data_IF_305331503251
#
_entry.id   IF_305331503251
#
_cell.length_a   1.000
_cell.length_b   1.000
_cell.length_c   1.000
_cell.angle_alpha   90.00
_cell.angle_beta   90.00
_cell.angle_gamma   90.00
#
_symmetry.space_group_name_H-M   'P 1'
#
loop_
_entity.id
_entity.type
_entity.pdbx_description
1 polymer ?
#
# COMPACT_ATOMS: atom_id res chain seq x y z
N UNK A 1 -9.59 6.13 23.68
CA UNK A 1 -8.25 6.40 23.63
C UNK A 1 -7.62 5.06 23.77
N UNK A 2 -7.98 3.66 23.09
CA UNK A 2 -7.52 2.08 22.94
C UNK A 2 -7.34 1.49 22.06
N UNK A 3 -6.29 1.29 21.04
CA UNK A 3 -6.21 -0.28 21.52
C UNK A 3 -4.77 -0.40 20.37
N UNK A 4 -4.46 -0.85 21.40
CA UNK A 4 -3.38 -1.81 20.98
C UNK A 4 -2.25 -1.77 20.09
N UNK A 5 -1.28 -0.97 20.90
CA UNK A 5 0.14 -1.25 20.80
C UNK A 5 0.73 -2.29 21.27
N UNK A 6 0.06 -3.42 20.29
CA UNK A 6 0.37 -5.15 20.83
C UNK A 6 2.12 -5.18 21.02
N UNK A 7 2.48 -5.58 21.45
CA UNK A 7 4.16 -6.27 21.98
C UNK A 7 4.37 -7.17 20.91
N UNK A 8 4.96 -7.19 19.56
CA UNK A 8 5.49 -8.23 18.55
C UNK A 8 5.43 -8.16 16.99
N UNK A 9 4.91 -6.91 17.11
CA UNK A 9 4.97 -6.19 15.80
C UNK A 9 6.56 -5.06 15.43
N UNK A 10 7.87 -5.67 14.73
CA UNK A 10 8.68 -4.63 14.82
C UNK A 10 8.41 -3.32 14.33
N UNK A 11 7.64 -2.95 13.64
CA UNK A 11 6.98 -1.61 13.31
C UNK A 11 5.80 -1.03 13.83
N UNK A 12 5.19 -1.31 14.64
CA UNK A 12 4.02 -0.53 15.34
C UNK A 12 3.17 -0.30 14.64
N UNK A 13 3.12 -1.14 13.22
CA UNK A 13 1.91 -0.44 11.85
C UNK A 13 0.49 -1.08 12.04
N UNK A 14 -0.60 -0.50 11.95
CA UNK A 14 -1.71 -0.88 11.80
C UNK A 14 -1.64 -2.04 10.31
N UNK A 15 -2.13 -2.47 10.20
CA UNK A 15 -2.71 -3.30 8.73
C UNK A 15 -2.87 -2.42 7.34
N UNK A 16 -3.71 -1.54 7.95
CA UNK A 16 -3.26 -0.57 6.94
C UNK A 16 -1.96 0.02 6.51
N UNK A 17 -1.58 0.64 7.25
CA UNK A 17 -0.17 1.32 7.32
C UNK A 17 0.77 0.48 6.67
N UNK A 18 0.72 -1.12 6.94
CA UNK A 18 1.57 -1.94 6.49
C UNK A 18 1.51 -2.00 5.35
N UNK A 19 0.66 -2.01 4.44
CA UNK A 19 0.29 -2.17 2.82
C UNK A 19 0.25 -0.99 2.31
N UNK A 20 0.25 0.10 2.65
CA UNK A 20 0.18 1.43 2.63
C UNK A 20 2.17 1.70 2.03
N UNK A 21 2.60 1.47 2.97
CA UNK A 21 4.11 1.28 3.19
C UNK A 21 4.70 0.67 1.99
N UNK A 22 4.16 -0.78 1.88
CA UNK A 22 4.34 -1.72 1.20
C UNK A 22 4.33 -1.34 -0.36
N UNK A 23 3.29 -0.46 -0.75
CA UNK A 23 2.95 0.21 -1.59
C UNK A 23 3.69 1.22 -1.92
N UNK A 24 4.32 2.28 -0.95
CA UNK A 24 5.27 3.05 -1.40
C UNK A 24 6.39 2.52 -1.56
N UNK A 25 7.10 1.60 -0.87
CA UNK A 25 8.31 1.34 -0.92
C UNK A 25 8.42 0.54 -2.58
N UNK A 26 7.57 -0.05 -2.99
CA UNK A 26 7.46 -0.48 -4.15
C UNK A 26 7.54 0.63 -5.01
N UNK A 27 6.44 1.94 -4.65
CA UNK A 27 6.95 2.50 -6.09
C UNK A 27 8.11 3.20 -6.39
N UNK A 28 8.53 3.42 -4.93
CA UNK A 28 9.95 4.47 -4.62
C UNK A 28 10.98 3.33 -5.46
N UNK A 29 10.83 2.49 -5.29
CA UNK A 29 11.87 1.20 -6.08
C UNK A 29 11.78 1.17 -7.40
N UNK A 30 10.86 1.01 -7.42
CA UNK A 30 10.39 1.60 -9.52
C UNK A 30 11.27 2.68 -10.01
N UNK A 31 10.95 3.63 -9.32
CA UNK A 31 10.90 4.74 -9.68
C UNK A 31 12.91 5.23 -9.52
N UNK A 32 13.60 4.82 -8.52
CA UNK A 32 15.11 4.33 -8.22
C UNK A 32 15.48 4.01 -9.39
N UNK A 33 15.24 2.27 -10.03
CA UNK A 33 15.45 1.74 -10.95
C UNK A 33 15.10 2.58 -12.85
N UNK A 34 14.45 3.50 -12.36
CA UNK A 34 14.17 4.25 -13.60
C UNK A 34 14.92 5.25 -13.89
N UNK A 35 15.86 5.74 -12.73
CA UNK A 35 16.64 6.67 -12.58
C UNK A 35 18.22 6.66 -12.25
N UNK A 36 18.78 5.37 -12.41
CA UNK A 36 19.83 4.89 -12.29
C UNK A 36 20.25 5.19 -10.69
N UNK A 37 19.30 4.79 -9.82
CA UNK A 37 19.74 4.58 -8.51
C UNK A 37 19.41 5.97 -7.96
N UNK A 38 19.34 6.98 -8.47
CA UNK A 38 18.59 8.67 -8.00
C UNK A 38 17.96 9.24 -8.38
N UNK A 39 17.22 9.95 -7.04
CA UNK A 39 16.35 10.90 -7.25
C UNK A 39 16.84 12.17 -7.27
N UNK A 40 16.68 12.89 -8.66
CA UNK A 40 17.07 14.21 -8.51
C UNK A 40 15.98 15.29 -8.00
N UNK A 41 15.87 16.29 -7.22
CA UNK A 41 14.97 17.68 -7.00
C UNK A 41 13.56 17.79 -7.99
N UNK A 42 14.45 17.69 -9.13
CA UNK A 42 13.86 17.96 -10.52
C UNK A 42 12.69 17.20 -10.24
N UNK A 43 12.95 15.50 -10.38
CA UNK A 43 11.97 14.68 -10.19
C UNK A 43 11.08 14.37 -9.46
N UNK A 44 11.20 15.03 -8.02
CA UNK A 44 10.09 15.26 -6.72
C UNK A 44 8.66 15.39 -7.30
N UNK A 45 8.48 16.67 -7.81
CA UNK A 45 7.01 16.57 -7.91
C UNK A 45 6.64 15.38 -8.69
N UNK A 46 6.74 14.69 -9.58
CA UNK A 46 6.02 13.37 -10.21
C UNK A 46 5.98 12.08 -9.45
N UNK A 47 7.54 12.05 -8.61
CA UNK A 47 7.36 11.00 -7.92
C UNK A 47 6.25 10.62 -6.59
N UNK A 48 6.26 12.36 -6.08
CA UNK A 48 5.56 12.12 -4.96
C UNK A 48 3.42 12.28 -5.57
N UNK A 49 3.52 12.61 -7.02
CA UNK A 49 2.34 12.55 -7.84
C UNK A 49 1.99 10.66 -7.90
N UNK A 50 3.17 10.28 -8.25
CA UNK A 50 2.69 8.25 -8.45
C UNK A 50 2.56 7.55 -6.90
N UNK A 51 3.71 8.26 -6.36
CA UNK A 51 3.21 7.82 -4.79
C UNK A 51 1.97 8.31 -4.16
N UNK A 52 1.40 9.33 -4.27
CA UNK A 52 -0.07 9.60 -3.85
C UNK A 52 -1.19 8.76 -4.67
N UNK A 53 -0.95 8.18 -6.22
CA UNK A 53 -1.86 7.92 -6.94
C UNK A 53 -1.80 6.31 -6.54
N UNK A 54 -0.52 5.47 -6.11
CA UNK A 54 -0.54 4.37 -5.08
C UNK A 54 -0.98 3.96 -3.87
N UNK A 55 -0.81 5.07 -3.01
CA UNK A 55 -1.43 5.28 -1.24
C UNK A 55 -3.32 4.97 -1.87
N UNK A 56 -3.55 6.39 -2.70
CA UNK A 56 -5.14 6.02 -3.35
C UNK A 56 -5.69 5.19 -3.43
N UNK A 57 -5.16 4.37 -4.10
CA UNK A 57 -5.47 3.03 -5.12
C UNK A 57 -5.47 1.69 -3.53
N UNK A 58 -4.29 2.03 -2.89
CA UNK A 58 -4.57 1.50 -1.25
C UNK A 58 -5.74 1.40 -0.36
N UNK A 59 -6.28 2.77 -0.04
CA UNK A 59 -7.34 3.38 0.35
C UNK A 59 -8.72 2.79 -0.39
N UNK A 60 -8.64 3.12 -1.41
CA UNK A 60 -9.97 3.10 -2.02
C UNK A 60 -10.11 1.49 -2.72
N UNK A 61 -8.91 0.60 -3.18
CA UNK A 61 -8.83 -0.13 -3.84
C UNK A 61 -9.23 -1.25 -2.75
N UNK A 62 -9.26 -1.35 -1.24
CA UNK A 62 -9.56 -2.20 -0.28
C UNK A 62 -11.44 -2.40 -0.05
N UNK A 63 -11.79 -2.19 -1.18
CA UNK A 63 -13.50 -2.90 -1.66
C UNK A 63 -13.49 -4.65 -1.26
N UNK A 64 -13.39 -5.45 -0.45
CA UNK A 64 -13.80 -6.82 -0.76
C UNK A 64 -14.60 -6.93 -1.64
N UNK A 65 -14.54 -7.72 -3.10
CA UNK A 65 -15.72 -8.31 -3.45
C UNK A 65 -16.07 -9.49 -2.70
N UNK A 66 -16.80 -8.84 -1.54
CA UNK A 66 -17.99 -9.95 -0.76
C UNK A 66 -18.73 -10.44 -2.13
N UNK A 67 -18.25 -11.47 -2.93
CA UNK A 67 -19.26 -12.20 -3.98
C UNK A 67 -19.31 -13.44 -3.31
N UNK A 68 -20.01 -13.93 -1.94
CA UNK A 68 -20.42 -14.85 -1.48
C UNK A 68 -21.11 -15.61 -3.10
N UNK A 69 -19.89 -16.31 -3.05
CA UNK A 69 -20.62 -17.95 -4.41
C UNK A 69 -20.38 -18.78 -2.69
N UNK A 70 -22.15 -18.77 -2.42
CA UNK A 70 -22.54 -20.17 -1.78
C UNK A 70 -23.00 -20.97 -3.09
N UNK A 71 -22.08 -21.72 -3.86
CA UNK A 71 -22.19 -23.13 -4.07
C UNK A 71 -23.25 -23.63 -3.17
N UNK A 72 -24.57 -23.61 -3.05
CA UNK A 72 -25.49 -24.64 -3.20
C UNK A 72 -25.10 -25.48 -3.32
N UNK A 73 -24.77 -26.36 -2.41
CA UNK A 73 -25.27 -28.35 -3.20
C UNK A 73 -26.62 -28.79 -3.52
N UNK A 74 -26.76 -29.41 -4.13
CA UNK A 74 -27.43 -30.63 -4.32
C UNK A 74 -28.14 -31.46 -5.57
N UNK A 75 -28.90 -32.39 -5.89
CA UNK A 75 -28.21 -33.49 -5.01
C UNK A 75 -27.37 -34.63 -5.90
#
# INVERSE_FOLDING_TARGET
>A
MDDAYVVGDPDGLSPLLQEIRDAVARELHAQFALRADRLDLANLPEVAYQVTLRVDGVLNGRRPATGTSSVTASP
#
